data_IF_898633501483
#
_entry.id   IF_898633501483
#
_cell.length_a   1.000
_cell.length_b   1.000
_cell.length_c   1.000
_cell.angle_alpha   90.00
_cell.angle_beta   90.00
_cell.angle_gamma   90.00
#
_symmetry.space_group_name_H-M   'P 1'
#
loop_
_entity.id
_entity.type
_entity.pdbx_description
1 polymer ?
#
# COMPACT_ATOMS: atom_id res chain seq x y z
N UNK A 1 -23.26 -1.60 23.60
CA UNK A 1 -22.64 -0.83 22.29
C UNK A 1 -21.96 -1.86 21.85
N UNK A 2 -21.30 -2.84 22.20
CA UNK A 2 -20.54 -3.76 21.81
C UNK A 2 -20.96 -4.83 20.71
N UNK A 3 -22.03 -4.99 20.41
CA UNK A 3 -22.68 -5.74 19.04
C UNK A 3 -22.25 -5.01 17.82
N UNK A 4 -22.44 -3.65 17.79
CA UNK A 4 -22.17 -3.35 16.34
C UNK A 4 -20.66 -3.30 15.90
N UNK A 5 -20.06 -2.93 16.10
CA UNK A 5 -18.34 -2.87 16.21
C UNK A 5 -17.81 -4.10 15.50
N UNK A 6 -18.46 -5.16 15.92
CA UNK A 6 -18.02 -6.50 15.80
C UNK A 6 -18.16 -7.25 14.44
N UNK A 7 -19.96 -6.98 14.24
CA UNK A 7 -20.45 -7.08 12.94
C UNK A 7 -19.79 -6.18 11.74
N UNK A 8 -19.29 -5.08 12.21
CA UNK A 8 -18.39 -4.48 11.17
C UNK A 8 -17.39 -5.40 11.39
N UNK A 9 -16.64 -5.91 11.90
CA UNK A 9 -15.28 -6.18 11.51
C UNK A 9 -15.27 -7.21 10.90
N UNK A 10 -16.16 -8.25 11.06
CA UNK A 10 -17.03 -9.27 10.60
C UNK A 10 -16.84 -9.43 8.95
N UNK A 11 -17.98 -8.22 9.23
CA UNK A 11 -17.96 -8.28 7.48
C UNK A 11 -17.10 -7.48 6.62
N UNK A 12 -16.39 -6.89 7.08
CA UNK A 12 -15.18 -6.20 6.83
C UNK A 12 -13.81 -7.58 6.38
N UNK A 13 -13.86 -7.95 7.47
CA UNK A 13 -13.40 -10.04 6.70
C UNK A 13 -13.44 -10.45 6.17
N UNK A 14 -14.90 -10.54 5.90
CA UNK A 14 -15.89 -11.73 4.81
C UNK A 14 -15.49 -10.95 3.26
N UNK A 15 -15.62 -9.72 3.36
CA UNK A 15 -15.43 -9.28 2.26
C UNK A 15 -13.78 -8.53 1.44
N UNK A 16 -13.16 -8.83 2.68
CA UNK A 16 -11.44 -9.14 2.34
C UNK A 16 -11.04 -10.46 1.95
N UNK A 17 -11.39 -11.40 2.71
CA UNK A 17 -11.39 -13.10 2.52
C UNK A 17 -12.00 -13.45 0.56
N UNK A 18 -13.06 -12.99 0.42
CA UNK A 18 -14.13 -13.19 -0.63
C UNK A 18 -13.34 -12.55 -2.06
N UNK A 19 -12.82 -11.41 -1.78
CA UNK A 19 -12.05 -11.24 -2.70
C UNK A 19 -10.83 -11.07 -3.51
N UNK A 20 -9.81 -11.31 -2.06
CA UNK A 20 -8.90 -12.05 -2.35
C UNK A 20 -8.52 -13.52 -3.00
N UNK A 21 -9.47 -14.41 -2.36
CA UNK A 21 -9.69 -15.61 -2.82
C UNK A 21 -10.12 -15.63 -4.20
N UNK A 22 -11.25 -15.13 -4.50
CA UNK A 22 -11.98 -14.72 -5.96
C UNK A 22 -10.62 -15.33 -6.73
N UNK A 23 -10.19 -13.71 -6.72
CA UNK A 23 -8.98 -13.36 -7.67
C UNK A 23 -8.13 -14.28 -7.78
N UNK A 24 -7.39 -14.75 -6.33
CA UNK A 24 -6.73 -15.73 -6.32
C UNK A 24 -6.73 -17.41 -7.30
N UNK A 25 -8.25 -18.07 -6.60
CA UNK A 25 -8.93 -18.90 -7.25
C UNK A 25 -8.68 -18.83 -8.52
N UNK A 26 -9.21 -17.61 -9.25
CA UNK A 26 -9.61 -17.45 -10.57
C UNK A 26 -8.01 -17.77 -11.33
N UNK A 27 -6.83 -16.98 -10.70
CA UNK A 27 -5.89 -16.32 -11.35
C UNK A 27 -4.93 -18.09 -11.30
N UNK A 28 -4.65 -18.84 -10.90
CA UNK A 28 -4.68 -19.84 -10.46
C UNK A 28 -5.01 -21.01 -11.46
N UNK A 29 -6.49 -20.72 -11.83
CA UNK A 29 -7.11 -21.72 -12.55
C UNK A 29 -6.78 -21.21 -14.45
N UNK A 30 -6.78 -19.92 -14.06
CA UNK A 30 -5.98 -19.50 -15.75
C UNK A 30 -4.50 -19.73 -16.08
N UNK A 31 -3.44 -19.75 -14.58
CA UNK A 31 -2.13 -19.63 -15.19
C UNK A 31 -1.45 -20.65 -14.78
N UNK A 32 -2.30 -21.91 -13.91
CA UNK A 32 -1.59 -23.09 -13.32
C UNK A 32 -0.42 -22.42 -12.74
N UNK A 33 0.38 -23.14 -12.51
CA UNK A 33 1.81 -24.01 -12.37
C UNK A 33 2.87 -22.62 -12.67
N UNK A 34 2.41 -21.97 -14.05
CA UNK A 34 2.84 -20.72 -14.72
C UNK A 34 2.69 -19.60 -14.08
N UNK A 35 2.01 -19.57 -13.26
CA UNK A 35 1.83 -18.05 -12.36
C UNK A 35 2.69 -17.26 -11.70
N UNK A 36 3.11 -16.08 -12.42
CA UNK A 36 4.59 -15.14 -12.07
C UNK A 36 3.64 -14.59 -10.68
N UNK A 37 4.76 -13.81 -9.83
CA UNK A 37 4.96 -12.95 -8.78
C UNK A 37 3.71 -11.96 -9.19
N UNK A 38 3.38 -11.16 -10.22
CA UNK A 38 2.67 -9.78 -10.52
C UNK A 38 1.27 -11.16 -11.38
N UNK A 39 0.56 -10.35 -11.25
CA UNK A 39 -0.81 -10.75 -12.16
C UNK A 39 -0.64 -10.14 -13.60
N UNK A 40 -0.34 -8.55 -13.52
CA UNK A 40 0.29 -8.40 -14.70
C UNK A 40 1.34 -8.56 -15.45
N UNK A 41 1.85 -9.44 -14.81
CA UNK A 41 2.86 -10.59 -15.37
C UNK A 41 2.62 -11.53 -16.38
N UNK A 42 1.45 -11.85 -15.85
CA UNK A 42 1.12 -13.52 -15.80
C UNK A 42 0.32 -12.94 -17.58
N UNK A 43 -0.60 -12.18 -17.71
CA UNK A 43 -0.79 -11.64 -19.19
C UNK A 43 -0.11 -11.10 -20.45
N UNK A 44 1.49 -11.42 -20.02
CA UNK A 44 2.75 -11.25 -20.85
C UNK A 44 3.62 -12.47 -21.05
N UNK A 45 2.86 -12.96 -22.10
CA UNK A 45 3.80 -14.23 -22.52
C UNK A 45 4.81 -13.86 -23.90
N UNK A 46 5.71 -14.62 -23.76
CA UNK A 46 6.93 -14.12 -24.35
C UNK A 46 6.75 -12.74 -25.35
N UNK A 47 6.54 -11.68 -24.40
CA UNK A 47 6.47 -10.29 -24.91
C UNK A 47 5.84 -9.79 -25.71
N UNK A 48 4.38 -11.02 -25.82
CA UNK A 48 3.15 -10.38 -26.60
C UNK A 48 2.07 -10.22 -25.28
N UNK A 49 1.63 -8.93 -25.31
CA UNK A 49 0.12 -9.43 -24.53
C UNK A 49 -0.74 -9.84 -25.34
N UNK A 50 -1.46 -10.98 -23.92
CA UNK A 50 -2.88 -11.48 -23.94
C UNK A 50 -4.17 -10.50 -24.19
N UNK A 51 -4.02 -9.20 -23.57
CA UNK A 51 -5.27 -8.32 -23.53
C UNK A 51 -4.37 -6.99 -24.08
N UNK A 52 -5.40 -6.50 -24.59
CA UNK A 52 -4.79 -4.87 -25.22
C UNK A 52 -3.45 -4.29 -24.39
N UNK A 53 -3.02 -3.42 -25.44
CA UNK A 53 -1.07 -2.79 -24.57
C UNK A 53 -1.98 -1.48 -23.46
N UNK A 54 -3.25 -0.79 -24.31
CA UNK A 54 -3.69 0.42 -23.48
C UNK A 54 -4.27 -0.68 -21.68
N UNK A 55 -4.82 -1.38 -21.75
CA UNK A 55 -5.49 -2.07 -21.12
C UNK A 55 -4.21 -2.09 -19.69
N UNK A 56 -3.02 -3.21 -19.90
CA UNK A 56 -1.86 -2.96 -19.23
C UNK A 56 -1.13 -1.76 -18.59
N UNK A 57 -1.29 -1.09 -19.91
CA UNK A 57 -0.55 0.83 -19.15
C UNK A 57 -1.83 1.33 -18.21
N UNK A 58 -2.95 1.30 -18.50
CA UNK A 58 -3.58 1.87 -17.74
C UNK A 58 -3.51 1.49 -16.09
N UNK A 59 -3.86 0.11 -16.15
CA UNK A 59 -3.84 -0.69 -15.10
C UNK A 59 -2.83 -0.79 -14.18
N UNK A 60 -1.43 -0.67 -14.77
CA UNK A 60 0.20 -0.37 -14.26
C UNK A 60 0.13 1.25 -13.43
N UNK A 61 -0.59 1.85 -14.64
CA UNK A 61 -0.33 3.60 -14.10
C UNK A 61 -1.43 4.12 -12.57
N UNK A 62 -2.54 2.97 -12.95
CA UNK A 62 -3.04 3.18 -11.33
C UNK A 62 -2.91 2.55 -10.84
N UNK A 63 -2.03 1.88 -10.52
CA UNK A 63 -1.20 0.87 -9.08
C UNK A 63 -0.42 1.75 -8.89
N UNK A 64 0.43 2.19 -9.93
CA UNK A 64 1.67 3.03 -9.58
C UNK A 64 1.00 4.50 -8.18
N UNK A 65 -0.31 5.32 -9.17
CA UNK A 65 -1.24 6.22 -8.31
C UNK A 65 -1.42 5.49 -6.96
N UNK A 66 -2.23 4.33 -6.91
CA UNK A 66 -2.68 4.00 -5.82
C UNK A 66 -1.77 3.59 -4.85
N UNK A 67 -0.47 3.37 -4.85
CA UNK A 67 0.80 2.98 -4.21
C UNK A 67 1.30 4.20 -4.04
N UNK A 68 1.71 5.40 -4.68
CA UNK A 68 2.15 6.42 -3.82
C UNK A 68 1.06 7.10 -2.84
N UNK A 69 -0.35 7.22 -3.08
CA UNK A 69 -1.42 7.93 -2.51
C UNK A 69 -1.78 7.25 -1.37
N UNK A 70 -0.88 5.77 -1.41
CA UNK A 70 -1.36 4.86 0.38
C UNK A 70 -0.12 5.23 0.91
N UNK A 71 1.04 5.35 0.52
CA UNK A 71 2.34 5.54 0.86
C UNK A 71 3.05 6.66 1.45
N UNK A 72 2.16 7.53 1.13
CA UNK A 72 1.85 9.24 1.32
C UNK A 72 0.87 9.44 2.60
N UNK A 73 -0.01 8.46 2.71
CA UNK A 73 -1.24 8.59 3.69
C UNK A 73 -0.34 7.95 5.01
N UNK A 74 0.17 7.27 5.27
CA UNK A 74 0.82 5.78 5.72
C UNK A 74 2.43 6.57 6.42
N UNK A 75 3.20 7.27 5.76
CA UNK A 75 3.85 8.16 6.25
C UNK A 75 3.42 9.17 7.62
N UNK A 76 2.11 10.17 7.12
CA UNK A 76 1.14 10.68 8.41
C UNK A 76 1.48 10.41 9.83
N UNK A 77 0.85 9.10 9.98
CA UNK A 77 0.97 8.71 11.72
C UNK A 77 2.60 7.91 11.88
N UNK A 78 3.25 7.60 10.77
CA UNK A 78 4.78 6.98 10.97
C UNK A 78 5.90 8.27 11.56
N UNK A 79 5.52 9.63 10.84
CA UNK A 79 6.12 10.71 11.44
C UNK A 79 5.53 11.11 12.74
N UNK A 80 4.42 10.76 13.19
CA UNK A 80 3.77 11.78 14.30
C UNK A 80 5.01 10.44 15.38
N UNK A 81 4.39 9.31 15.41
CA UNK A 81 5.18 8.28 16.32
C UNK A 81 7.27 8.53 16.00
N UNK A 82 7.45 9.14 14.86
CA UNK A 82 9.07 9.51 14.58
C UNK A 82 9.06 10.78 15.29
N UNK A 83 8.56 11.64 15.25
CA UNK A 83 8.51 13.45 15.73
C UNK A 83 8.54 12.83 17.52
N UNK A 84 7.56 12.44 18.04
CA UNK A 84 7.29 11.88 19.20
C UNK A 84 8.78 10.77 20.17
N UNK A 85 9.29 10.39 19.12
CA UNK A 85 10.31 9.45 19.66
C UNK A 85 11.57 10.60 19.69
N UNK A 86 11.79 11.42 18.51
CA UNK A 86 13.55 11.67 18.21
C UNK A 86 12.92 13.49 19.56
N UNK A 87 11.75 14.15 19.03
CA UNK A 87 11.57 15.18 20.13
C UNK A 87 11.70 15.63 20.86
N UNK A 88 12.39 16.84 21.79
CA UNK A 88 12.44 16.95 23.33
C UNK A 88 11.21 17.96 23.43
N UNK A 89 10.38 17.12 24.25
CA UNK A 89 9.21 17.78 24.70
C UNK A 89 9.18 19.29 25.36
N UNK A 90 10.34 19.36 25.69
CA UNK A 90 10.90 20.72 26.67
C UNK A 90 11.13 22.10 25.86
N UNK A 91 11.23 21.64 24.78
CA UNK A 91 12.14 22.59 23.43
C UNK A 91 10.79 23.07 22.28
N UNK A 92 11.09 24.27 21.96
CA UNK A 92 9.51 24.90 21.29
C UNK A 92 9.41 24.00 19.87
N UNK A 93 8.49 23.70 18.86
CA UNK A 93 8.37 23.15 17.82
C UNK A 93 9.67 23.77 16.86
N UNK A 94 9.67 24.30 16.86
CA UNK A 94 10.29 25.21 15.19
C UNK A 94 12.46 25.24 16.28
N UNK A 95 12.53 24.81 16.98
CA UNK A 95 13.83 25.06 17.91
C UNK A 95 14.42 23.97 16.59
N UNK A 96 16.10 24.70 16.43
CA UNK A 96 17.14 23.48 15.45
C UNK A 96 17.16 22.28 15.80
N UNK A 97 17.40 22.03 17.18
CA UNK A 97 17.28 20.39 17.81
C UNK A 97 16.23 19.82 17.48
N UNK A 98 14.62 20.08 17.02
CA UNK A 98 13.57 19.54 16.91
C UNK A 98 13.61 19.56 15.36
N UNK A 99 13.76 20.52 14.33
CA UNK A 99 14.06 20.59 13.00
C UNK A 99 14.89 19.86 12.03
N UNK A 100 15.82 19.93 12.76
CA UNK A 100 16.98 18.68 11.76
C UNK A 100 16.50 17.17 12.18
N UNK A 101 15.81 16.66 13.18
CA UNK A 101 15.80 15.24 13.50
C UNK A 101 14.24 15.20 12.46
N UNK A 102 13.42 16.01 12.39
CA UNK A 102 12.20 16.37 11.53
C UNK A 102 12.36 16.09 10.21
N UNK A 103 13.54 17.05 9.34
CA UNK A 103 13.66 17.21 8.08
C UNK A 103 14.37 15.61 7.47
N UNK A 104 15.74 15.26 8.80
CA UNK A 104 15.64 13.94 8.40
C UNK A 104 14.90 13.12 8.89
N UNK A 105 13.99 12.42 9.20
CA UNK A 105 12.80 11.64 9.53
C UNK A 105 11.85 11.57 8.15
N UNK A 106 11.66 12.60 7.89
CA UNK A 106 10.29 12.88 6.71
C UNK A 106 11.35 12.70 5.49
N UNK A 107 12.56 13.20 5.37
CA UNK A 107 13.18 12.44 4.37
C UNK A 107 13.75 11.10 4.15
N UNK A 108 13.79 10.49 5.07
CA UNK A 108 14.17 9.18 5.33
C UNK A 108 12.80 8.39 5.03
N UNK A 109 11.86 8.31 5.48
CA UNK A 109 10.71 8.00 5.27
C UNK A 109 10.05 8.01 4.22
N UNK A 110 10.17 8.89 3.61
CA UNK A 110 10.01 9.18 1.78
C UNK A 110 10.57 8.04 1.10
N UNK A 111 12.07 7.82 1.25
CA UNK A 111 13.24 7.23 0.66
C UNK A 111 13.12 5.88 0.88
N UNK A 112 12.91 5.26 2.17
CA UNK A 112 12.50 4.15 2.62
C UNK A 112 11.16 3.51 2.18
#
# INVERSE_FOLDING_TARGET
VTGKMFKGLLVCYAVVISTFFSVGISGYWAFGNQAQGSILQNFMVDGKPLVPKWFLLMTNVFTLLQVLAVTLVYLQPTNIVLENKFGDPKMDQFSIRNVVPRLISRSLSVII
#
